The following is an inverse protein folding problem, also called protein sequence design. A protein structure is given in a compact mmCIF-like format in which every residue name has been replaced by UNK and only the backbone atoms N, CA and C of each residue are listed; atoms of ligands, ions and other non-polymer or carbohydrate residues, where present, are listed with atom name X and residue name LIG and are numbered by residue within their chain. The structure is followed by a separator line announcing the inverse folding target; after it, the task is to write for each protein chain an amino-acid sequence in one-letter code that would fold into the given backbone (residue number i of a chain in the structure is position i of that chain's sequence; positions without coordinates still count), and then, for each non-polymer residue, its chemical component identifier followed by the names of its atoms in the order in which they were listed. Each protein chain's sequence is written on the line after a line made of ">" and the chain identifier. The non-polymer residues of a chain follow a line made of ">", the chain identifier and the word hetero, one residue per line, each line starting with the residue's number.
data_IF_719623729727
#
_entry.id   IF_719623729727
#
_cell.length_a   1.000
_cell.length_b   1.000
_cell.length_c   1.000
_cell.angle_alpha   90.00
_cell.angle_beta   90.00
_cell.angle_gamma   90.00
#
_symmetry.space_group_name_H-M   'P 1'
#
loop_
_entity.id
_entity.type
_entity.pdbx_description
1 polymer ?
#
# COMPACT_ATOMS: atom_id res chain seq x y z
N UNK A 1 -9.90 -6.65 -30.92
CA UNK A 1 -10.69 -7.89 -30.15
C UNK A 1 -12.36 -7.43 -30.31
N UNK A 2 -13.01 -9.09 -30.59
CA UNK A 2 -14.67 -8.51 -31.08
C UNK A 2 -14.85 -8.95 -29.61
N UNK A 3 -15.18 -8.47 -28.98
CA UNK A 3 -15.72 -9.26 -27.22
C UNK A 3 -15.65 -8.72 -26.32
N UNK A 4 -16.17 -9.09 -24.91
CA UNK A 4 -16.28 -8.24 -23.67
C UNK A 4 -15.12 -7.56 -22.92
N UNK A 5 -14.06 -8.25 -23.82
CA UNK A 5 -12.33 -7.76 -22.96
C UNK A 5 -11.75 -6.83 -24.44
N UNK A 6 -12.86 -6.11 -25.38
CA UNK A 6 -12.17 -4.75 -26.34
C UNK A 6 -11.54 -4.05 -25.22
N UNK A 7 -12.05 -3.37 -23.93
CA UNK A 7 -11.54 -2.61 -23.56
C UNK A 7 -10.18 -2.82 -22.37
N UNK A 8 -9.56 -4.20 -22.48
CA UNK A 8 -8.39 -4.55 -22.10
C UNK A 8 -7.64 -4.06 -23.36
N UNK A 9 -6.75 -2.81 -22.94
CA UNK A 9 -5.22 -3.09 -23.63
C UNK A 9 -4.36 -4.88 -24.41
N UNK A 10 -3.70 -4.87 -25.47
CA UNK A 10 -3.38 -5.89 -26.17
C UNK A 10 -2.16 -6.33 -25.43
N UNK A 11 -1.09 -4.95 -24.70
CA UNK A 11 -0.03 -4.85 -24.20
C UNK A 11 0.08 -5.23 -22.24
N UNK A 12 -1.21 -5.20 -22.42
CA UNK A 12 -1.34 -5.70 -20.24
C UNK A 12 -0.44 -7.02 -20.27
N UNK A 13 0.39 -6.88 -19.42
CA UNK A 13 1.75 -7.41 -18.78
C UNK A 13 0.65 -9.21 -18.38
N UNK A 14 -0.16 -9.78 -18.30
CA UNK A 14 -1.00 -10.32 -17.67
C UNK A 14 -1.73 -11.40 -18.58
N UNK A 15 -1.87 -11.02 -19.84
CA UNK A 15 -2.84 -11.41 -20.81
C UNK A 15 -1.30 -12.56 -21.75
N UNK A 16 -1.75 -13.76 -21.76
CA UNK A 16 -1.52 -14.86 -22.24
C UNK A 16 -0.64 -15.13 -21.11
N UNK A 17 -0.95 -15.17 -20.40
CA UNK A 17 0.27 -15.47 -18.61
C UNK A 17 -0.50 -16.26 -18.26
N UNK A 18 -0.10 -18.31 -17.77
CA UNK A 18 -0.61 -19.18 -17.50
C UNK A 18 -0.83 -18.53 -15.95
N UNK A 19 -2.02 -19.28 -15.17
CA UNK A 19 -3.43 -19.94 -16.03
C UNK A 19 -3.71 -19.18 -16.70
N UNK A 20 -3.49 -17.72 -17.32
CA UNK A 20 -4.80 -17.21 -17.95
C UNK A 20 -4.79 -17.37 -19.07
N UNK A 21 -5.72 -17.57 -20.23
CA UNK A 21 -5.81 -17.94 -21.32
C UNK A 21 -6.78 -16.65 -21.71
N UNK A 22 -6.06 -15.77 -22.52
CA UNK A 22 -6.26 -14.64 -23.20
C UNK A 22 -6.33 -13.59 -22.33
N UNK A 23 -7.00 -12.27 -22.67
CA UNK A 23 -6.46 -11.02 -22.08
C UNK A 23 -7.03 -11.22 -20.46
N UNK A 24 -6.27 -10.11 -20.13
CA UNK A 24 -6.22 -10.16 -18.81
C UNK A 24 -6.57 -8.40 -18.29
N UNK A 25 -7.21 -8.08 -17.65
CA UNK A 25 -7.53 -6.90 -16.62
C UNK A 25 -6.56 -6.54 -15.92
N UNK A 26 -5.77 -7.83 -15.21
CA UNK A 26 -4.76 -7.17 -14.06
C UNK A 26 -3.59 -6.68 -14.59
N UNK A 27 -2.95 -5.32 -14.18
CA UNK A 27 -1.76 -4.42 -14.67
C UNK A 27 -0.70 -4.48 -13.44
N UNK A 28 -1.29 -4.97 -12.37
CA UNK A 28 -0.23 -5.41 -10.86
C UNK A 28 -0.88 -6.32 -10.20
N UNK A 29 0.11 -7.08 -9.34
CA UNK A 29 -0.02 -7.43 -8.17
C UNK A 29 0.36 -7.27 -6.94
N UNK A 30 -0.35 -7.70 -6.21
CA UNK A 30 0.03 -7.41 -4.37
C UNK A 30 -0.11 -6.79 -4.00
N UNK A 31 -1.56 -5.99 -4.33
CA UNK A 31 -1.84 -4.35 -3.94
C UNK A 31 -2.68 -4.85 -2.46
N UNK A 32 -3.02 -4.63 -1.91
CA UNK A 32 -3.97 -5.26 -0.31
C UNK A 32 -4.88 -4.54 -0.95
N UNK A 33 -5.48 -3.28 -0.44
CA UNK A 33 -6.34 -2.35 -0.67
C UNK A 33 -6.35 -1.01 -0.57
N UNK A 34 -6.08 -0.46 -1.87
CA UNK A 34 -5.80 0.84 -2.81
C UNK A 34 -7.10 1.40 -2.24
N UNK A 35 -7.15 2.78 -2.02
CA UNK A 35 -8.16 3.71 -1.71
C UNK A 35 -8.11 5.12 -2.58
N UNK A 36 -6.87 5.43 -3.38
CA UNK A 36 -6.76 6.03 -4.18
C UNK A 36 -5.84 6.18 -4.83
N UNK A 37 -5.92 7.17 -5.73
CA UNK A 37 -4.88 6.61 -7.24
C UNK A 37 -4.67 8.25 -7.65
N UNK A 38 -3.29 8.91 -7.88
CA UNK A 38 -2.97 9.95 -8.65
C UNK A 38 -1.42 10.07 -9.30
N UNK A 39 -2.02 10.93 -10.28
CA UNK A 39 -0.76 11.09 -11.17
C UNK A 39 -0.16 12.25 -11.47
N UNK A 40 1.28 11.71 -11.27
CA UNK A 40 2.39 13.13 -10.91
C UNK A 40 3.60 12.38 -11.87
N UNK A 41 4.24 13.24 -12.22
CA UNK A 41 5.54 13.31 -12.76
C UNK A 41 5.42 11.93 -13.86
N UNK A 42 4.61 12.08 -15.05
CA UNK A 42 4.21 10.53 -16.21
C UNK A 42 3.92 9.45 -15.06
N UNK A 43 3.77 9.57 -14.22
CA UNK A 43 3.80 8.27 -12.95
C UNK A 43 2.44 8.06 -12.19
N UNK A 44 2.11 6.97 -12.14
CA UNK A 44 0.90 6.09 -11.36
C UNK A 44 1.10 6.19 -10.13
N UNK A 45 0.51 6.79 -9.02
CA UNK A 45 0.53 6.44 -7.43
C UNK A 45 -0.66 5.71 -7.37
N UNK A 46 -0.65 4.71 -5.98
CA UNK A 46 -1.35 4.41 -5.01
C UNK A 46 -1.36 4.16 -4.13
N UNK A 47 -2.16 4.88 -2.94
CA UNK A 47 -2.46 4.30 -1.38
C UNK A 47 -2.92 3.53 -0.82
N UNK A 48 -2.39 2.27 -0.37
CA UNK A 48 -2.91 0.84 0.41
C UNK A 48 -2.99 0.68 1.89
N UNK A 49 -4.46 0.48 2.11
CA UNK A 49 -4.02 -0.41 3.68
C UNK A 49 -3.27 -1.32 3.89
N UNK A 50 -2.28 -0.94 4.94
CA UNK A 50 -1.45 -2.51 5.26
C UNK A 50 -2.73 -2.98 6.25
N UNK A 51 -2.27 -4.29 6.80
CA UNK A 51 -3.45 -5.18 7.10
C UNK A 51 -3.36 -4.97 9.04
N UNK A 52 -1.86 -4.29 9.32
CA UNK A 52 -2.30 -4.02 10.75
C UNK A 52 -1.21 -2.52 11.18
N UNK A 53 -0.41 -2.09 10.19
CA UNK A 53 0.76 -1.34 10.29
C UNK A 53 0.88 -1.00 8.92
N UNK A 54 1.99 -0.19 8.32
CA UNK A 54 2.69 -0.16 7.13
C UNK A 54 1.60 0.16 6.23
N UNK A 55 0.88 1.01 6.30
CA UNK A 55 -0.47 2.06 4.87
C UNK A 55 0.76 2.55 3.83
N UNK A 56 0.54 1.95 2.74
CA UNK A 56 1.80 1.93 1.44
C UNK A 56 1.30 3.01 0.60
N UNK A 57 2.26 3.77 0.20
CA UNK A 57 2.08 4.88 -0.86
C UNK A 57 3.06 4.10 -2.55
N UNK A 58 2.46 3.35 -3.29
CA UNK A 58 3.10 2.56 -4.55
C UNK A 58 3.08 3.70 -5.47
N UNK A 59 4.43 3.63 -6.34
CA UNK A 59 4.45 3.59 -7.54
C UNK A 59 3.74 2.52 -8.19
N UNK A 60 3.19 2.58 -9.57
CA UNK A 60 2.44 1.83 -9.91
C UNK A 60 2.83 1.25 -11.43
N UNK A 61 2.98 0.23 -11.62
CA UNK A 61 4.21 0.23 -12.36
C UNK A 61 3.56 -1.70 -13.25
N UNK A 62 3.43 -1.77 -14.40
CA UNK A 62 3.08 -2.84 -15.55
C UNK A 62 3.89 -4.29 -14.65
N UNK A 63 2.97 -5.20 -14.57
CA UNK A 63 3.71 -6.44 -14.20
C UNK A 63 4.38 -6.61 -13.06
N UNK A 64 4.49 -5.16 -12.09
CA UNK A 64 5.08 -5.80 -10.74
C UNK A 64 4.15 -6.06 -10.05
N UNK A 65 5.07 -6.41 -8.56
CA UNK A 65 3.98 -7.28 -7.83
C UNK A 65 5.09 -6.27 -6.36
N UNK A 66 4.06 -6.00 -5.15
CA UNK A 66 3.78 -5.33 -4.19
C UNK A 66 3.97 -6.02 -3.19
N UNK A 67 3.86 -7.19 -2.97
CA UNK A 67 4.63 -8.20 -1.99
C UNK A 67 2.87 -9.00 -1.19
N UNK A 68 1.64 -8.02 -1.02
CA UNK A 68 0.76 -8.34 -0.38
C UNK A 68 0.39 -9.93 -1.11
N UNK A 69 -0.03 -11.12 -0.33
CA UNK A 69 -0.24 -10.92 1.26
C UNK A 69 1.19 -11.21 2.34
N UNK A 70 2.45 -11.60 1.20
CA UNK A 70 3.82 -12.08 2.10
C UNK A 70 4.46 -11.18 2.46
N UNK A 71 4.59 -10.17 1.62
CA UNK A 71 5.03 -8.51 2.42
C UNK A 71 4.33 -7.82 2.77
N UNK A 72 4.45 -6.92 3.66
CA UNK A 72 3.70 -5.93 4.16
C UNK A 72 4.55 -4.82 4.26
N UNK A 73 4.51 -3.65 4.11
CA UNK A 73 5.16 -2.42 3.68
C UNK A 73 6.81 -2.81 2.83
N UNK A 74 8.03 -2.76 3.54
CA UNK A 74 8.75 -2.58 3.09
C UNK A 74 9.90 -4.10 3.12
N UNK A 75 10.14 -4.69 2.23
CA UNK A 75 11.07 -5.85 2.35
C UNK A 75 11.80 -6.18 3.56
N UNK A 76 12.44 -5.10 3.74
CA UNK A 76 13.81 -4.97 4.21
C UNK A 76 13.29 -4.89 5.85
N UNK A 77 12.02 -4.11 5.80
CA UNK A 77 11.50 -4.02 7.43
C UNK A 77 11.31 -5.45 8.76
N UNK A 78 11.01 -6.07 8.04
CA UNK A 78 10.70 -7.29 9.00
C UNK A 78 9.61 -7.55 10.06
N UNK A 79 8.73 -6.60 9.59
CA UNK A 79 7.68 -6.26 10.60
C UNK A 79 6.68 -7.62 11.31
N UNK A 80 6.63 -8.39 10.66
CA UNK A 80 6.25 -9.69 10.78
C UNK A 80 7.11 -10.92 11.23
N UNK A 81 8.05 -10.59 10.93
CA UNK A 81 8.96 -11.89 10.72
C UNK A 81 8.91 -13.25 12.59
N UNK A 82 9.14 -12.13 13.56
CA UNK A 82 9.33 -13.11 14.54
C UNK A 82 7.73 -12.72 15.24
N UNK A 83 6.93 -12.10 14.72
CA UNK A 83 5.07 -11.99 15.35
C UNK A 83 4.66 -13.64 15.84
N UNK A 84 4.59 -14.43 14.70
CA UNK A 84 4.19 -15.78 14.73
C UNK A 84 4.89 -16.77 15.59
N UNK A 85 6.09 -16.69 15.81
CA UNK A 85 7.06 -17.21 16.72
C UNK A 85 6.72 -17.22 18.38
N UNK A 86 6.45 -15.05 18.36
CA UNK A 86 6.64 -14.68 20.06
C UNK A 86 4.86 -15.20 20.42
N UNK A 87 4.27 -14.98 19.47
CA UNK A 87 2.26 -15.65 19.57
C UNK A 87 2.22 -16.64 18.37
N UNK A 88 1.75 -17.76 19.38
CA UNK A 88 0.94 -19.03 18.72
C UNK A 88 0.19 -18.26 17.39
N UNK A 89 -0.95 -17.69 18.47
CA UNK A 89 -2.32 -17.19 17.56
C UNK A 89 -1.97 -16.47 16.80
N UNK A 90 -0.89 -15.90 16.73
CA UNK A 90 -0.36 -14.45 15.43
C UNK A 90 -0.51 -15.07 14.13
N UNK A 91 -0.80 -15.20 12.93
CA UNK A 91 -0.36 -15.91 11.90
C UNK A 91 -0.69 -14.51 10.84
N UNK A 92 0.02 -13.26 11.64
CA UNK A 92 0.32 -12.34 10.26
C UNK A 92 -0.58 -12.11 9.44
N UNK A 93 -0.43 -11.95 7.81
CA UNK A 93 -1.29 -12.00 7.18
C UNK A 93 -2.43 -12.63 6.49
N UNK A 94 -1.94 -14.29 7.30
CA UNK A 94 -2.99 -15.37 7.52
C UNK A 94 -4.39 -15.14 8.22
N UNK A 95 -4.12 -14.01 9.29
CA UNK A 95 -5.42 -13.97 9.99
C UNK A 95 -6.45 -12.88 8.94
N UNK A 96 -6.37 -12.33 7.71
CA UNK A 96 -7.00 -11.40 7.15
C UNK A 96 -7.97 -12.78 6.21
N UNK A 97 -7.27 -13.95 6.36
CA UNK A 97 -7.97 -14.71 5.17
C UNK A 97 -8.65 -15.64 6.01
N UNK A 98 -8.95 -15.77 7.31
CA UNK A 98 -9.56 -16.68 8.21
C UNK A 98 -11.17 -16.36 7.88
N UNK A 99 -11.23 -17.59 7.98
CA UNK A 99 -12.63 -17.98 7.53
C UNK A 99 -13.54 -17.84 5.99
N UNK A 100 -12.41 -17.24 5.29
CA UNK A 100 -12.69 -17.35 3.67
C UNK A 100 -13.03 -18.50 3.48
N UNK A 101 -14.36 -18.57 2.94
CA UNK A 101 -14.47 -19.88 1.99
C UNK A 101 -13.80 -20.23 0.79
N UNK A 102 -13.32 -18.85 0.32
CA UNK A 102 -12.13 -19.22 -1.04
C UNK A 102 -10.65 -19.68 -0.84
N UNK A 103 -10.37 -20.00 0.55
CA UNK A 103 -9.33 -20.12 0.96
C UNK A 103 -9.13 -21.18 2.08
N UNK A 104 -9.21 -22.45 1.39
CA UNK A 104 -9.11 -23.62 2.52
C UNK A 104 -8.04 -23.57 2.77
N UNK A 105 -6.50 -23.45 2.65
CA UNK A 105 -5.63 -23.39 3.05
C UNK A 105 -4.14 -22.50 2.88
N UNK A 106 -3.97 -22.35 4.01
CA UNK A 106 -3.22 -20.75 3.89
C UNK A 106 -1.88 -21.29 4.27
N UNK A 107 -0.77 -20.35 3.20
CA UNK A 107 0.52 -21.00 3.13
C UNK A 107 1.40 -20.78 4.86
N UNK A 108 2.25 -21.09 5.10
CA UNK A 108 3.30 -20.97 6.45
C UNK A 108 3.62 -19.26 6.00
N UNK A 109 3.86 -18.26 6.80
CA UNK A 109 4.26 -17.01 7.04
C UNK A 109 5.54 -17.90 6.88
N UNK A 110 6.50 -17.07 6.02
CA UNK A 110 7.78 -17.19 5.99
C UNK A 110 8.90 -15.74 6.27
N UNK A 111 9.81 -15.65 6.57
CA UNK A 111 10.73 -14.42 6.62
C UNK A 111 10.43 -13.71 5.47
N UNK A 112 9.63 -12.38 5.45
CA UNK A 112 9.50 -11.92 4.55
C UNK A 112 10.74 -11.04 3.59
N UNK A 113 11.56 -10.72 4.17
CA UNK A 113 12.71 -10.22 3.98
C UNK A 113 13.30 -11.32 2.97
N UNK A 114 13.41 -12.66 3.09
CA UNK A 114 13.88 -13.63 2.24
C UNK A 114 13.00 -14.37 1.38
N UNK A 115 11.42 -13.56 1.47
CA UNK A 115 10.18 -13.82 0.54
C UNK A 115 10.81 -13.85 -0.96
N UNK A 116 11.03 -14.42 -1.75
CA UNK A 116 11.34 -14.49 -3.48
C UNK A 116 10.11 -14.10 -4.45
N UNK A 117 9.02 -13.47 -3.40
CA UNK A 117 7.91 -13.33 -4.50
C UNK A 117 8.94 -12.52 -6.01
N UNK A 118 8.28 -12.89 -7.34
CA UNK A 118 8.58 -12.75 -8.72
C UNK A 118 8.25 -10.65 -8.66
N UNK A 119 9.70 -10.46 -9.18
CA UNK A 119 9.14 -8.73 -9.70
C UNK A 119 8.41 -7.81 -8.94
N UNK A 120 9.33 -8.29 -7.01
CA UNK A 120 8.54 -7.23 -6.06
C UNK A 120 9.27 -5.94 -6.53
N UNK A 121 8.44 -4.82 -5.77
CA UNK A 121 8.82 -3.83 -5.90
C UNK A 121 8.60 -3.09 -4.06
N UNK A 122 9.54 -2.58 -3.54
CA UNK A 122 9.35 -1.67 -2.56
C UNK A 122 7.81 -0.72 -2.51
N UNK A 123 7.44 0.00 -1.64
CA UNK A 123 6.43 1.25 -1.51
C UNK A 123 7.54 2.32 -1.80
N UNK A 124 6.77 3.31 -2.07
CA UNK A 124 8.11 4.71 -1.84
C UNK A 124 7.96 5.38 -0.63
N UNK A 125 6.63 5.17 -0.23
CA UNK A 125 6.55 5.19 1.27
C UNK A 125 5.79 4.33 1.87
N UNK A 126 5.76 3.56 3.29
CA UNK A 126 5.40 3.23 4.25
C UNK A 126 4.85 3.81 5.53
N UNK A 127 3.54 3.95 5.76
CA UNK A 127 3.76 4.80 7.60
C UNK A 127 3.57 3.75 8.47
N UNK A 128 4.49 4.14 9.38
CA UNK A 128 3.64 3.29 10.86
C UNK A 128 4.93 2.15 10.45
N UNK A 129 5.78 2.21 9.97
CA UNK A 129 6.66 0.76 10.23
C UNK A 129 7.19 0.32 11.16
N UNK A 130 6.21 -0.95 11.78
CA UNK A 130 6.17 -1.43 12.99
C UNK A 130 7.13 -2.83 13.53
N UNK A 131 7.59 -3.07 14.12
CA UNK A 131 8.96 -4.02 13.96
C UNK A 131 7.59 -4.97 14.73
N UNK A 132 8.52 -6.03 14.76
CA UNK A 132 7.48 -7.16 15.33
C UNK A 132 6.59 -7.26 17.08
N UNK A 133 8.28 -6.66 17.78
CA UNK A 133 7.75 -6.95 19.03
C UNK A 133 6.35 -5.63 19.23
N UNK A 134 6.16 -4.57 18.79
CA UNK A 134 5.29 -4.07 18.39
C UNK A 134 3.47 -4.50 17.90
N UNK A 135 4.12 -5.06 16.98
CA UNK A 135 2.63 -5.85 16.12
C UNK A 135 2.47 -6.88 17.53
N UNK A 136 2.99 -7.58 17.94
CA UNK A 136 2.66 -8.56 18.98
C UNK A 136 2.00 -8.29 19.95
N UNK A 137 2.99 -6.87 20.71
CA UNK A 137 2.01 -6.42 21.89
C UNK A 137 0.73 -5.98 21.48
N UNK A 138 0.68 -5.30 20.41
CA UNK A 138 -0.83 -4.35 19.89
C UNK A 138 -1.55 -5.94 19.85
N UNK A 139 -1.61 -6.82 18.77
CA UNK A 139 -2.26 -7.96 18.54
C UNK A 139 -2.64 -8.53 19.85
N UNK A 140 -1.65 -8.67 20.96
CA UNK A 140 -1.93 -9.43 22.24
C UNK A 140 -2.91 -8.45 23.16
N UNK A 141 -2.49 -7.46 23.42
CA UNK A 141 -3.16 -6.42 24.31
C UNK A 141 -4.63 -5.12 24.17
N UNK A 142 -3.95 -5.24 22.79
CA UNK A 142 -5.12 -3.84 21.50
C UNK A 142 -5.89 -4.62 20.62
N UNK A 143 -6.47 -5.62 20.37
CA UNK A 143 -6.64 -6.22 18.97
C UNK A 143 -7.95 -5.06 18.61
N UNK A 144 -8.02 -4.29 19.24
CA UNK A 144 -9.16 -3.61 18.61
C UNK A 144 -8.50 -2.69 17.64
N UNK A 145 -9.27 -1.86 16.08
CA UNK A 145 -8.48 -1.49 15.19
C UNK A 145 -8.64 0.04 15.69
N UNK A 146 -8.89 0.66 16.31
CA UNK A 146 -8.36 2.09 17.34
C UNK A 146 -6.70 2.16 17.54
N UNK A 147 -5.85 0.68 17.66
CA UNK A 147 -4.48 0.97 18.73
C UNK A 147 -4.00 0.36 17.42
N UNK A 148 -4.13 0.05 15.97
CA UNK A 148 -2.87 -0.19 15.05
C UNK A 148 -2.54 1.20 14.51
N UNK A 149 -1.42 1.18 14.36
CA UNK A 149 -0.29 2.31 13.87
C UNK A 149 -0.93 1.76 12.43
N UNK A 150 -1.59 2.96 12.00
CA UNK A 150 -2.13 3.39 10.50
C UNK A 150 -2.62 5.05 10.39
N UNK A 151 -2.58 5.24 9.09
CA UNK A 151 -3.20 6.28 8.86
C UNK A 151 -4.57 6.08 8.14
N UNK A 152 -4.78 5.07 7.73
CA UNK A 152 -6.13 4.70 7.01
C UNK A 152 -6.35 5.53 5.90
N UNK A 153 -5.25 5.60 4.75
CA UNK A 153 -5.28 5.87 3.44
C UNK A 153 -6.72 6.17 3.06
N UNK A 154 -7.27 7.30 2.03
CA UNK A 154 -8.51 7.29 1.63
C UNK A 154 -7.89 7.60 0.22
N UNK A 155 -8.48 8.73 -0.10
CA UNK A 155 -8.72 9.55 -1.32
C UNK A 155 -7.17 10.36 -1.52
N UNK A 156 -6.37 10.60 -2.40
CA UNK A 156 -4.77 10.76 -2.94
C UNK A 156 -5.34 11.71 -4.37
N UNK A 157 -4.83 12.57 -4.46
CA UNK A 157 -4.74 13.83 -5.41
C UNK A 157 -2.89 13.92 -5.47
N UNK A 158 -2.99 14.71 -6.70
CA UNK A 158 -1.64 14.79 -7.62
C UNK A 158 -1.84 16.32 -7.80
N UNK A 159 -1.01 17.30 -6.34
CA UNK A 159 -0.50 18.75 -6.85
C UNK A 159 0.24 19.04 -7.85
N UNK A 160 -0.15 19.12 -9.16
CA UNK A 160 0.47 19.67 -10.39
C UNK A 160 1.06 21.12 -10.56
N UNK A 161 0.43 21.92 -9.86
CA UNK A 161 0.17 23.37 -9.48
C UNK A 161 1.34 24.39 -8.80
N UNK A 162 2.02 25.36 -9.44
CA UNK A 162 3.03 25.93 -8.88
C UNK A 162 2.61 27.19 -7.78
N UNK A 163 1.39 27.26 -7.34
CA UNK A 163 1.00 28.47 -6.42
C UNK A 163 1.49 28.09 -5.10
N UNK A 164 1.96 26.84 -4.76
CA UNK A 164 2.23 26.68 -3.33
C UNK A 164 3.69 26.35 -3.39
N UNK A 165 4.73 27.49 -2.96
CA UNK A 165 6.23 27.12 -3.51
C UNK A 165 6.56 25.59 -2.87
N UNK A 166 7.16 25.15 -3.37
CA UNK A 166 7.64 23.45 -3.27
C UNK A 166 7.04 22.35 -3.43
N UNK A 167 5.49 22.41 -3.78
CA UNK A 167 4.51 21.58 -3.65
C UNK A 167 4.12 20.82 -4.81
N UNK A 168 4.69 21.55 -5.63
CA UNK A 168 4.42 20.96 -7.27
C UNK A 168 4.99 19.78 -7.13
N UNK A 169 4.12 18.90 -8.06
CA UNK A 169 4.15 17.35 -8.29
C UNK A 169 4.11 16.45 -7.13
N UNK A 170 3.73 16.96 -5.82
CA UNK A 170 3.18 16.25 -4.66
C UNK A 170 1.84 15.51 -4.60
N UNK A 171 2.13 14.28 -4.24
CA UNK A 171 0.46 13.61 -3.76
C UNK A 171 0.44 13.88 -2.62
N UNK A 172 -0.90 14.08 -2.33
CA UNK A 172 -1.92 14.63 -1.01
C UNK A 172 -2.94 13.52 -0.62
N UNK A 173 -2.58 13.34 0.63
CA UNK A 173 -3.19 12.06 0.62
C UNK A 173 -4.34 12.40 1.74
N UNK A 174 -5.83 11.72 2.01
CA UNK A 174 -6.49 11.81 3.05
C UNK A 174 -6.34 10.66 3.83
N UNK A 175 -6.08 11.17 5.09
CA UNK A 175 -6.76 10.46 6.18
C UNK A 175 -8.06 10.03 6.55
N UNK A 176 -8.54 8.89 6.60
CA UNK A 176 -9.73 8.05 7.74
C UNK A 176 -9.59 8.31 9.09
N UNK A 177 -8.39 8.22 9.84
CA UNK A 177 -7.96 7.83 10.82
C UNK A 177 -7.60 9.01 11.59
N UNK A 178 -6.79 9.83 11.38
CA UNK A 178 -5.64 11.02 11.84
C UNK A 178 -6.30 12.17 11.84
N UNK A 179 -7.50 12.41 10.99
CA UNK A 179 -8.45 13.77 10.55
C UNK A 179 -7.10 14.63 10.41
N UNK A 180 -6.51 14.33 9.42
CA UNK A 180 -5.24 15.33 8.65
C UNK A 180 -5.19 14.75 7.17
N UNK A 181 -4.52 15.71 6.62
CA UNK A 181 -4.11 15.65 5.27
C UNK A 181 -2.01 15.35 5.01
N UNK A 182 -1.40 14.73 3.93
CA UNK A 182 -0.30 13.71 4.50
C UNK A 182 0.04 14.34 2.87
N UNK A 183 1.40 15.17 2.69
CA UNK A 183 1.91 15.70 1.76
C UNK A 183 3.32 14.76 2.03
N UNK A 184 3.31 14.24 0.78
CA UNK A 184 4.68 13.44 -0.15
C UNK A 184 4.93 13.51 -1.43
N UNK A 185 6.34 13.76 -1.69
CA UNK A 185 6.82 14.07 -2.83
C UNK A 185 7.66 13.39 -3.34
N UNK A 186 7.59 12.63 -4.49
CA UNK A 186 8.34 11.69 -4.98
C UNK A 186 9.30 12.49 -5.06
N UNK A 187 10.33 11.40 -5.27
CA UNK A 187 12.11 11.63 -6.07
C UNK A 187 11.61 11.72 -7.69
N UNK A 188 12.78 12.57 -7.71
CA UNK A 188 12.27 12.72 -9.39
C UNK A 188 12.51 11.15 -10.13
N UNK A 189 12.89 9.96 -9.59
CA UNK A 189 12.62 8.55 -10.51
C UNK A 189 11.48 8.21 -10.14
N UNK A 190 10.44 8.73 -8.83
CA UNK A 190 9.76 8.10 -8.36
C UNK A 190 9.34 6.98 -7.50
N UNK A 191 10.83 6.67 -7.08
CA UNK A 191 11.23 5.25 -6.17
C UNK A 191 11.42 5.45 -4.83
N UNK A 192 11.24 6.71 -4.09
CA UNK A 192 11.41 7.19 -3.05
C UNK A 192 10.69 8.21 -2.59
N UNK A 193 10.95 8.85 -1.53
CA UNK A 193 10.48 10.39 -1.47
C UNK A 193 11.39 11.01 -1.56
N UNK A 194 11.20 12.37 -1.72
CA UNK A 194 12.25 13.72 -1.63
C UNK A 194 12.33 13.70 0.11
N UNK A 195 13.50 13.63 0.75
CA UNK A 195 13.83 13.84 2.00
C UNK A 195 14.23 15.51 2.41
N UNK A 196 14.18 16.38 1.33
CA UNK A 196 14.70 17.77 1.69
C UNK A 196 12.65 18.45 1.62
N UNK A 197 12.15 18.87 2.84
CA UNK A 197 10.82 19.18 2.42
C UNK A 197 9.45 18.06 1.81
N UNK A 198 9.91 16.91 1.37
CA UNK A 198 9.45 16.26 0.91
C UNK A 198 8.43 15.47 1.45
N UNK A 199 8.17 15.89 2.85
CA UNK A 199 7.29 14.94 3.84
C UNK A 199 6.72 15.94 4.86
N UNK A 200 5.77 16.17 4.90
CA UNK A 200 4.39 17.31 5.27
C UNK A 200 3.26 16.49 5.93
N UNK A 201 2.85 17.05 7.30
CA UNK A 201 1.20 16.47 7.46
C UNK A 201 0.72 18.20 7.45
N UNK A 202 -0.21 17.88 7.17
CA UNK A 202 -1.27 19.54 7.26
C UNK A 202 -1.34 20.00 8.59
N UNK A 203 -1.22 20.83 9.31
CA UNK A 203 -1.82 21.26 10.71
C UNK A 203 -2.82 21.99 10.71
N UNK A 204 -3.38 22.66 9.36
CA UNK A 204 -4.34 23.40 8.85
C UNK A 204 -5.62 22.74 9.08
N UNK A 205 -5.17 21.37 8.55
CA UNK A 205 -6.37 20.38 8.43
C UNK A 205 -6.35 19.25 9.38
N UNK A 206 -5.97 19.69 10.34
CA UNK A 206 -6.00 18.59 11.65
C UNK A 206 -7.09 18.70 12.51
N UNK A 207 -7.94 18.08 12.01
CA UNK A 207 -9.61 18.04 12.36
C UNK A 207 -9.71 16.72 12.97
N UNK A 208 -11.03 16.48 13.90
CA UNK A 208 -11.81 14.92 14.20
C UNK A 208 -12.72 14.49 12.57
N UNK A 209 -12.51 14.90 11.96
CA UNK A 209 -12.93 14.42 10.84
C UNK A 209 -12.03 13.64 9.96
N UNK A 210 -13.18 12.47 9.48
CA UNK A 210 -12.28 11.66 8.49
C UNK A 210 -12.41 12.00 7.23
N UNK A 211 -10.84 12.67 5.92
CA UNK A 211 -11.31 13.10 4.94
C UNK A 211 -11.41 11.95 4.31
N UNK A 212 -11.98 12.02 2.81
CA UNK A 212 -12.35 10.91 2.19
C UNK A 212 -11.51 10.67 0.68
N UNK A 213 -11.86 12.16 0.14
CA UNK A 213 -11.20 12.89 -1.03
C UNK A 213 -11.19 14.32 -0.84
N UNK A 214 -10.25 14.71 -2.28
CA UNK A 214 -9.59 15.31 -2.43
C UNK A 214 -9.88 15.90 -3.76
N UNK A 215 -9.97 17.07 -3.62
CA UNK A 215 -10.25 17.85 -5.75
C UNK A 215 -9.36 18.78 -5.38
N UNK A 216 -8.53 19.72 -6.86
CA UNK A 216 -7.67 21.05 -6.75
C UNK A 216 -8.16 21.68 -8.26
#
# INVERSE_FOLDING_TARGET
>A
GTGLDKWIPDDNPFSNVAPVTGKSAVWARGIRNNQGFAYVNNSLFGSSHGPFSDDEVNKIISGQNYGHPKIIGKKSDGNYNGAKAANPNFKGWSNEFAGSPLITSLPAITDEANDATPNYVDPIYSYFQSDNATIVNIYTNNPSNSGWPSIAPSGMEGYTYSKIPGWKNSLILASLKRGYLMRIKPDAAGTGVDLIGGFDTSAVLNTQNRFRDLAF
#
